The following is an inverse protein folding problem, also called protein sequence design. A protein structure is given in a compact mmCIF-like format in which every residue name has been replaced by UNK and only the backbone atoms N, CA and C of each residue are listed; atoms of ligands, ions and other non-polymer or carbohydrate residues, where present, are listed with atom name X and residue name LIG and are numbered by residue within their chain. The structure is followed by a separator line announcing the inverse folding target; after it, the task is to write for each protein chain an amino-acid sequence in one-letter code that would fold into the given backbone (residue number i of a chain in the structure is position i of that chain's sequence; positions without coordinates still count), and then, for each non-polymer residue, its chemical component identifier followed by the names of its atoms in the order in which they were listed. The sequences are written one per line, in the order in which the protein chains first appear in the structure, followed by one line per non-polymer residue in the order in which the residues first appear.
data_IF_928840801645
#
_entry.id   IF_928840801645
#
_cell.length_a   1.000
_cell.length_b   1.000
_cell.length_c   1.000
_cell.angle_alpha   90.00
_cell.angle_beta   90.00
_cell.angle_gamma   90.00
#
_symmetry.space_group_name_H-M   'P 1'
#
loop_
_entity.id
_entity.type
_entity.pdbx_description
1 polymer ?
#
# COMPACT_ATOMS: atom_id res chain seq x y z
N UNK A 1 -5.24 -16.20 10.47
CA UNK A 1 -4.90 -14.92 10.08
C UNK A 1 -4.83 -15.06 8.92
N UNK A 2 -4.24 -16.43 8.14
CA UNK A 2 -4.12 -16.69 6.62
C UNK A 2 -5.31 -17.51 6.31
N UNK A 3 -5.90 -17.82 6.85
CA UNK A 3 -6.80 -19.04 6.69
C UNK A 3 -7.69 -18.63 5.35
N UNK A 4 -8.41 -17.45 5.82
CA UNK A 4 -9.51 -16.79 4.87
C UNK A 4 -9.24 -16.14 3.78
N UNK A 5 -8.11 -15.17 3.44
CA UNK A 5 -7.35 -14.94 2.52
C UNK A 5 -6.88 -16.43 1.35
N UNK A 6 -6.06 -17.49 1.80
CA UNK A 6 -6.06 -18.73 0.97
C UNK A 6 -6.85 -19.13 0.60
N UNK A 7 -8.30 -19.54 1.74
CA UNK A 7 -9.07 -20.31 0.74
C UNK A 7 -9.92 -19.43 -0.12
N UNK A 8 -9.93 -18.08 -0.13
CA UNK A 8 -11.06 -17.40 -1.38
C UNK A 8 -9.81 -17.07 -2.36
N UNK A 9 -8.63 -17.06 -2.38
CA UNK A 9 -7.62 -17.15 -3.29
C UNK A 9 -7.74 -18.30 -3.80
N UNK A 10 -7.79 -19.27 -3.53
CA UNK A 10 -7.96 -20.94 -3.76
C UNK A 10 -8.92 -21.01 -4.64
N UNK A 11 -10.07 -20.43 -4.34
CA UNK A 11 -11.23 -20.28 -4.88
C UNK A 11 -11.35 -20.23 -6.31
N UNK A 12 -10.89 -18.72 -6.26
CA UNK A 12 -11.00 -18.04 -7.83
C UNK A 12 -9.98 -18.65 -8.48
N UNK A 13 -8.50 -19.10 -8.05
CA UNK A 13 -8.19 -19.38 -8.68
C UNK A 13 -8.11 -20.94 -9.40
N UNK A 14 -8.62 -22.15 -8.73
CA UNK A 14 -9.23 -22.79 -9.02
C UNK A 14 -10.72 -22.77 -10.23
N UNK A 15 -11.51 -22.01 -9.53
CA UNK A 15 -12.19 -21.64 -10.93
C UNK A 15 -11.44 -21.29 -12.06
N UNK A 16 -10.56 -20.32 -12.25
CA UNK A 16 -10.11 -19.86 -13.25
C UNK A 16 -9.82 -20.67 -14.15
N UNK A 17 -9.08 -22.04 -13.78
CA UNK A 17 -8.41 -23.26 -14.50
C UNK A 17 -9.47 -24.05 -14.60
N UNK A 18 -10.86 -24.19 -14.03
CA UNK A 18 -11.77 -24.84 -14.53
C UNK A 18 -12.74 -24.24 -15.94
N UNK A 19 -12.65 -22.57 -15.98
CA UNK A 19 -12.98 -21.92 -17.19
C UNK A 19 -12.27 -21.36 -17.70
N UNK A 20 -10.87 -22.35 -17.81
CA UNK A 20 -9.89 -21.58 -19.21
C UNK A 20 -10.16 -22.00 -20.29
N UNK A 21 -10.10 -20.96 -21.39
CA UNK A 21 -10.01 -21.69 -22.52
C UNK A 21 -8.52 -21.30 -23.29
N UNK A 22 -8.53 -21.85 -25.02
CA UNK A 22 -7.83 -21.83 -25.53
C UNK A 22 -7.41 -20.21 -26.47
N UNK A 23 -8.01 -19.05 -25.82
CA UNK A 23 -7.99 -17.76 -26.56
C UNK A 23 -6.63 -16.85 -26.14
N UNK A 24 -6.17 -16.57 -27.20
CA UNK A 24 -4.71 -15.42 -27.25
C UNK A 24 -4.81 -14.33 -26.32
N UNK A 25 -4.38 -14.01 -25.33
CA UNK A 25 -4.63 -12.85 -24.57
C UNK A 25 -4.02 -11.95 -25.01
N UNK A 26 -3.96 -10.78 -25.52
CA UNK A 26 -3.27 -9.85 -26.26
C UNK A 26 -2.18 -9.01 -25.18
N UNK A 27 -2.58 -9.24 -23.92
CA UNK A 27 -1.33 -8.83 -22.94
C UNK A 27 -1.56 -9.88 -22.06
N UNK A 28 -0.06 -10.42 -21.82
CA UNK A 28 0.44 -11.27 -20.67
C UNK A 28 0.23 -10.73 -19.41
N UNK A 29 -0.67 -9.89 -18.52
CA UNK A 29 -0.95 -9.37 -17.41
C UNK A 29 -1.85 -10.29 -16.32
N UNK A 30 -2.17 -9.95 -14.99
CA UNK A 30 -2.82 -10.38 -14.78
C UNK A 30 -4.56 -10.39 -14.32
N UNK A 31 -4.56 -9.65 -14.87
CA UNK A 31 -6.24 -8.89 -15.19
C UNK A 31 -6.73 -9.95 -16.29
N UNK A 32 -6.21 -9.89 -17.50
CA UNK A 32 -6.70 -10.40 -18.17
C UNK A 32 -6.21 -12.02 -18.36
N UNK A 33 -5.49 -12.72 -17.65
CA UNK A 33 -5.45 -14.14 -17.44
C UNK A 33 -6.24 -15.13 -16.73
N UNK A 34 -7.44 -14.26 -15.61
CA UNK A 34 -8.32 -14.88 -15.82
C UNK A 34 -9.60 -14.54 -16.89
N UNK A 35 -10.37 -15.78 -17.05
CA UNK A 35 -11.26 -16.02 -17.89
C UNK A 35 -12.63 -14.80 -17.59
N UNK A 36 -13.34 -14.26 -18.51
CA UNK A 36 -13.74 -13.12 -18.30
C UNK A 36 -14.89 -12.47 -16.92
N UNK A 37 -15.61 -14.05 -16.56
CA UNK A 37 -16.37 -14.11 -16.03
C UNK A 37 -15.90 -14.13 -14.44
N UNK A 38 -14.79 -14.88 -14.14
CA UNK A 38 -14.25 -14.96 -13.03
C UNK A 38 -13.41 -13.61 -12.79
N UNK A 39 -12.78 -13.44 -13.59
CA UNK A 39 -12.12 -11.93 -13.68
C UNK A 39 -13.20 -10.53 -13.20
N UNK A 40 -14.38 -10.80 -13.69
CA UNK A 40 -15.14 -9.71 -13.27
C UNK A 40 -15.90 -10.05 -11.96
N UNK A 41 -15.97 -11.67 -11.42
CA UNK A 41 -16.27 -11.73 -10.37
C UNK A 41 -15.14 -11.47 -8.89
N UNK A 42 -13.95 -11.53 -9.54
CA UNK A 42 -12.71 -11.39 -8.36
C UNK A 42 -12.48 -9.96 -8.62
N UNK A 43 -12.67 -8.87 -10.02
CA UNK A 43 -12.79 -7.83 -9.85
C UNK A 43 -13.67 -6.75 -8.55
N UNK A 44 -14.67 -7.22 -8.62
CA UNK A 44 -16.09 -6.48 -7.98
C UNK A 44 -16.44 -7.05 -6.74
N UNK A 45 -15.46 -8.52 -6.11
CA UNK A 45 -15.56 -8.70 -4.64
C UNK A 45 -14.12 -8.25 -4.42
N UNK A 46 -12.87 -8.16 -4.91
CA UNK A 46 -12.19 -6.69 -4.59
C UNK A 46 -12.52 -5.60 -4.32
N UNK A 47 -13.24 -5.08 -5.21
CA UNK A 47 -14.13 -3.53 -4.91
C UNK A 47 -14.60 -3.43 -2.92
N UNK A 48 -15.47 -4.41 -3.06
CA UNK A 48 -15.99 -4.71 -1.79
C UNK A 48 -15.03 -5.03 -0.98
N UNK A 49 -14.31 -5.86 -0.59
CA UNK A 49 -13.43 -6.12 0.46
C UNK A 49 -12.40 -4.76 0.30
N UNK A 50 -12.09 -3.97 -0.46
CA UNK A 50 -11.62 -3.12 -0.11
C UNK A 50 -12.06 -1.90 0.42
N UNK A 51 -13.95 -1.41 -0.18
CA UNK A 51 -14.49 -0.36 0.96
C UNK A 51 -14.62 -0.86 2.40
N UNK A 52 -14.89 -2.24 2.51
CA UNK A 52 -15.17 -2.66 3.89
C UNK A 52 -13.77 -2.55 4.77
N UNK A 53 -12.67 -2.23 4.19
CA UNK A 53 -11.08 -1.64 4.53
C UNK A 53 -10.93 -0.49 4.88
N UNK A 54 -12.14 0.00 3.78
CA UNK A 54 -11.39 1.54 4.11
C UNK A 54 -12.34 2.48 5.18
N UNK A 55 -13.74 2.00 5.05
CA UNK A 55 -14.65 2.19 6.00
C UNK A 55 -13.80 1.64 8.11
N UNK A 56 -12.90 0.51 7.79
CA UNK A 56 -12.94 0.38 8.93
C UNK A 56 -11.62 1.20 9.13
N UNK A 57 -10.61 1.60 8.57
CA UNK A 57 -10.12 2.59 8.74
C UNK A 57 -10.17 4.06 8.82
N UNK A 58 -11.56 4.55 8.37
CA UNK A 58 -11.68 5.51 8.26
C UNK A 58 -12.49 5.64 10.43
N UNK A 59 -13.46 4.59 10.30
CA UNK A 59 -13.58 4.40 11.57
C UNK A 59 -12.64 4.20 12.85
N UNK A 60 -11.76 3.64 12.83
CA UNK A 60 -10.56 3.77 13.90
C UNK A 60 -9.83 4.97 13.46
N UNK A 61 -10.07 6.10 12.34
CA UNK A 61 -9.37 7.42 12.45
C UNK A 61 -10.45 8.22 13.48
N UNK A 62 -11.62 8.10 13.06
CA UNK A 62 -12.50 8.97 13.45
C UNK A 62 -12.44 8.48 15.42
N UNK A 63 -12.76 7.25 15.54
CA UNK A 63 -12.48 6.87 17.07
C UNK A 63 -11.32 7.59 17.63
N UNK A 64 -10.27 7.58 17.05
CA UNK A 64 -8.85 7.97 17.89
C UNK A 64 -8.96 9.27 17.89
N UNK A 65 -9.35 10.31 16.76
CA UNK A 65 -9.67 11.71 16.41
C UNK A 65 -10.46 12.20 17.34
N UNK A 66 -11.56 11.69 17.81
CA UNK A 66 -12.63 11.49 19.12
C UNK A 66 -12.06 11.86 20.45
N UNK A 67 -11.27 10.48 20.52
CA UNK A 67 -10.67 10.02 22.18
C UNK A 67 -9.77 11.26 21.94
N UNK A 68 -9.10 12.01 21.26
CA UNK A 68 -7.60 12.89 21.05
C UNK A 68 -7.29 13.63 22.07
N UNK A 69 -7.34 13.15 23.73
CA UNK A 69 -6.55 14.04 24.64
C UNK A 69 -6.09 12.80 25.67
N UNK A 70 -6.42 11.67 25.57
CA UNK A 70 -5.70 10.42 26.47
C UNK A 70 -4.97 9.74 26.24
N UNK A 71 -4.55 9.91 24.50
CA UNK A 71 -3.77 8.64 23.83
C UNK A 71 -2.33 9.06 24.59
N UNK A 72 -1.26 7.91 24.33
CA UNK A 72 0.12 7.81 24.22
C UNK A 72 0.71 8.06 23.10
N UNK A 73 1.89 9.06 23.17
CA UNK A 73 2.33 9.16 22.07
C UNK A 73 2.89 8.32 20.67
N UNK A 74 3.12 6.68 21.29
CA UNK A 74 3.35 5.77 20.41
C UNK A 74 1.95 6.00 19.52
N UNK A 75 0.52 5.74 20.16
CA UNK A 75 -0.59 5.39 19.15
C UNK A 75 -0.63 6.03 18.46
N UNK A 76 -0.10 7.53 18.33
CA UNK A 76 -0.38 8.71 17.75
C UNK A 76 0.58 8.60 16.55
N UNK A 77 2.25 8.17 16.61
CA UNK A 77 2.78 7.71 15.54
C UNK A 77 2.00 6.71 14.57
N UNK A 78 1.88 5.81 15.55
CA UNK A 78 1.04 4.67 14.29
C UNK A 78 0.42 4.92 13.35
N UNK A 79 -0.78 5.72 14.28
CA UNK A 79 -1.94 6.85 13.50
C UNK A 79 -1.71 7.56 12.39
N UNK A 80 -0.59 8.55 12.22
CA UNK A 80 0.03 8.89 11.54
C UNK A 80 0.59 8.36 10.21
N UNK A 81 1.37 7.52 10.84
CA UNK A 81 1.79 6.20 9.84
C UNK A 81 0.28 5.63 8.76
N UNK A 82 -0.26 4.68 9.80
CA UNK A 82 -1.55 4.45 8.76
C UNK A 82 -2.73 5.58 8.42
N UNK A 83 -2.37 6.28 8.64
CA UNK A 83 -3.72 7.60 7.59
C UNK A 83 -2.21 7.73 6.21
N UNK A 84 -1.31 8.01 6.42
CA UNK A 84 -0.43 8.00 5.45
C UNK A 84 -0.57 6.86 4.46
N UNK A 85 -0.57 5.47 4.52
CA UNK A 85 -0.44 4.29 3.96
C UNK A 85 -2.10 3.50 3.09
N UNK A 86 -3.28 4.53 4.41
CA UNK A 86 -4.63 4.38 3.42
C UNK A 86 -4.28 5.08 2.01
N UNK A 87 -3.91 6.48 2.19
CA UNK A 87 -4.05 7.73 1.33
C UNK A 87 -3.40 6.62 -0.01
N UNK A 88 -2.29 6.73 0.01
CA UNK A 88 -1.26 6.10 -1.08
C UNK A 88 -2.36 4.53 -1.82
N UNK A 89 -2.86 3.53 -0.79
CA UNK A 89 -3.70 2.36 -0.59
C UNK A 89 -4.55 2.84 -1.95
N UNK A 90 -5.60 3.70 -1.54
CA UNK A 90 -6.38 4.29 -2.30
C UNK A 90 -6.36 4.81 -3.77
N UNK A 91 -5.23 5.92 -3.79
CA UNK A 91 -4.85 6.32 -4.75
C UNK A 91 -3.88 5.02 -6.07
N UNK A 92 -3.64 4.42 -5.35
CA UNK A 92 -3.20 2.98 -5.77
C UNK A 92 -3.80 2.13 -6.43
N UNK A 93 -4.32 0.97 -5.60
CA UNK A 93 -5.02 -0.05 -5.97
C UNK A 93 -6.66 0.02 -5.71
N UNK A 94 -7.24 1.02 -5.04
CA UNK A 94 -8.58 1.19 -5.05
C UNK A 94 -9.03 1.68 -6.03
N UNK A 95 -8.61 3.28 -6.93
CA UNK A 95 -8.80 3.68 -7.60
C UNK A 95 -9.06 2.75 -9.15
N UNK A 96 -7.34 1.78 -8.98
CA UNK A 96 -7.03 0.91 -10.21
C UNK A 96 -8.53 0.06 -10.39
N UNK A 97 -8.67 -0.84 -9.49
CA UNK A 97 -10.31 -1.58 -9.16
C UNK A 97 -11.74 -1.11 -9.87
N UNK A 98 -11.52 -0.11 -9.37
CA UNK A 98 -12.82 1.19 -9.59
C UNK A 98 -12.74 1.16 -10.58
N UNK A 99 -11.69 1.54 -11.35
CA UNK A 99 -11.98 2.17 -12.75
C UNK A 99 -12.27 1.23 -13.62
N UNK A 100 -11.09 -0.32 -13.46
CA UNK A 100 -11.76 -1.33 -14.15
C UNK A 100 -13.67 -1.57 -13.88
N UNK A 101 -13.80 -1.95 -13.25
CA UNK A 101 -15.22 -1.83 -12.92
C UNK A 101 -16.41 -0.81 -13.74
N UNK A 102 -15.87 0.49 -13.39
CA UNK A 102 -16.73 1.10 -14.24
C UNK A 102 -16.38 1.41 -15.37
N UNK A 103 -15.20 1.00 -16.28
CA UNK A 103 -15.36 0.77 -17.68
C UNK A 103 -16.11 0.20 -18.23
N UNK A 104 -16.06 -1.59 -17.40
CA UNK A 104 -17.27 -2.47 -18.11
C UNK A 104 -18.88 -1.76 -17.95
N UNK A 105 -19.10 -1.13 -16.42
CA UNK A 105 -20.46 -0.32 -16.20
C UNK A 105 -20.99 0.95 -17.31
N UNK A 106 -19.58 1.26 -17.82
CA UNK A 106 -19.72 2.67 -18.96
C UNK A 106 -20.38 1.76 -20.41
N UNK A 107 -20.39 0.62 -20.49
CA UNK A 107 -20.21 -0.44 -21.79
C UNK A 107 -19.07 -0.20 -22.71
N UNK A 108 -17.63 -0.41 -22.30
CA UNK A 108 -16.50 -0.44 -22.62
C UNK A 108 -16.56 -2.03 -23.41
N UNK A 109 -15.81 -2.15 -24.04
CA UNK A 109 -15.95 -3.81 -25.01
C UNK A 109 -14.78 -3.90 -25.61
N UNK A 110 -13.91 -5.04 -26.23
CA UNK A 110 -13.33 -5.37 -26.94
C UNK A 110 -12.04 -4.85 -27.05
N UNK A 111 -11.27 -4.46 -27.96
CA UNK A 111 -10.07 -3.92 -27.58
C UNK A 111 -9.57 -2.66 -26.83
N UNK A 112 -10.31 -2.07 -26.61
CA UNK A 112 -10.22 -0.91 -25.95
C UNK A 112 -10.47 -0.84 -24.74
N UNK A 113 -11.39 -1.54 -24.08
CA UNK A 113 -11.15 -2.22 -22.59
C UNK A 113 -10.28 -3.09 -22.45
N UNK A 114 -9.83 -3.76 -22.91
CA UNK A 114 -8.49 -4.41 -23.12
C UNK A 114 -7.14 -3.76 -22.83
N UNK A 115 -6.66 -2.47 -23.44
CA UNK A 115 -5.81 -1.59 -23.52
C UNK A 115 -5.98 -1.01 -22.18
N UNK A 116 -7.56 -0.40 -21.86
CA UNK A 116 -7.44 0.53 -20.46
C UNK A 116 -7.10 -0.52 -19.57
N UNK A 117 -7.68 -1.67 -19.29
CA UNK A 117 -7.02 -2.88 -17.82
C UNK A 117 -5.67 -3.03 -18.33
N UNK A 118 -5.54 -3.22 -19.26
CA UNK A 118 -3.82 -3.55 -18.88
C UNK A 118 -3.13 -2.08 -18.47
N UNK A 119 -3.17 -1.13 -18.51
CA UNK A 119 -2.83 -0.17 -18.32
C UNK A 119 -3.07 0.01 -16.41
N UNK A 120 -4.09 -0.33 -16.06
CA UNK A 120 -4.54 0.00 -14.94
C UNK A 120 -3.53 -1.05 -14.36
N UNK A 121 -2.86 -1.99 -14.56
CA UNK A 121 -1.86 -3.01 -13.73
C UNK A 121 -0.53 -2.19 -13.30
N UNK A 122 -0.70 -0.93 -13.86
CA UNK A 122 0.49 0.12 -13.20
C UNK A 122 0.67 0.65 -11.92
N UNK A 123 -0.83 0.81 -11.25
CA UNK A 123 -1.28 0.95 -10.10
C UNK A 123 -1.47 -0.24 -9.67
N UNK A 124 -1.72 -1.56 -10.11
CA UNK A 124 -1.77 -2.45 -9.07
C UNK A 124 -0.05 -2.59 -8.56
N UNK A 125 0.75 -2.71 -9.57
CA UNK A 125 2.34 -2.91 -9.12
C UNK A 125 2.68 -2.10 -8.19
N UNK A 126 2.52 -0.67 -8.22
CA UNK A 126 2.42 0.44 -7.45
C UNK A 126 2.49 -0.70 -5.82
N UNK A 127 1.13 -0.64 -5.54
CA UNK A 127 -0.15 -1.31 -4.80
C UNK A 127 0.83 -2.17 -3.69
N UNK A 128 1.52 -3.12 -3.95
CA UNK A 128 2.16 -4.28 -3.77
C UNK A 128 3.81 -3.54 -2.66
N UNK A 129 4.29 -2.74 -3.32
CA UNK A 129 5.54 -2.27 -2.74
C UNK A 129 4.92 -1.30 -1.83
N UNK A 130 4.25 -0.31 -2.17
CA UNK A 130 4.00 1.22 -1.07
C UNK A 130 3.98 1.04 0.05
N UNK A 131 3.34 -0.38 0.69
CA UNK A 131 3.20 -0.53 2.16
C UNK A 131 5.09 -0.43 2.60
N UNK A 132 5.49 -1.11 2.02
CA UNK A 132 7.22 -1.68 2.53
C UNK A 132 7.60 0.22 2.56
N UNK A 133 7.24 1.03 1.75
CA UNK A 133 8.10 1.65 1.27
C UNK A 133 7.57 3.14 2.02
N UNK A 134 6.15 2.48 2.11
CA UNK A 134 5.60 4.34 3.73
C UNK A 134 6.06 3.51 5.22
N UNK A 135 5.99 2.05 4.93
CA UNK A 135 6.47 2.08 6.52
C UNK A 135 8.08 2.57 6.59
N UNK A 136 9.26 2.13 5.84
CA UNK A 136 10.51 2.17 5.94
C UNK A 136 10.66 4.29 5.85
N UNK A 137 9.84 5.00 5.38
CA UNK A 137 9.91 6.25 5.33
C UNK A 137 9.60 7.00 6.88
N UNK A 138 8.31 5.89 6.99
CA UNK A 138 7.41 7.18 8.62
C UNK A 138 8.17 6.31 9.73
N UNK A 139 8.57 4.90 9.79
CA UNK A 139 9.24 4.65 10.81
C UNK A 139 10.48 4.53 10.92
N UNK A 140 10.99 5.11 11.97
CA UNK A 140 12.70 5.26 12.17
C UNK A 140 12.82 3.92 12.43
N UNK A 141 12.58 3.35 13.59
CA UNK A 141 12.35 2.22 14.00
C UNK A 141 12.29 0.87 12.91
N UNK A 142 11.27 0.51 12.31
CA UNK A 142 11.52 -0.23 11.38
C UNK A 142 12.81 0.36 10.20
N UNK A 143 12.92 1.29 9.67
CA UNK A 143 13.79 1.42 8.98
C UNK A 143 15.72 0.77 9.34
N UNK A 144 15.69 1.16 10.69
CA UNK A 144 17.03 0.89 11.44
C UNK A 144 17.54 -0.83 11.56
N UNK A 145 15.71 -1.28 12.12
CA UNK A 145 16.24 -2.70 11.86
C UNK A 145 16.51 -3.18 10.61
N UNK A 146 15.54 -2.50 9.59
CA UNK A 146 16.08 -3.09 8.47
C UNK A 146 17.49 -3.07 7.70
N UNK A 147 17.87 -1.88 8.36
CA UNK A 147 19.51 -1.54 7.70
C UNK A 147 20.12 -2.55 8.68
N UNK A 148 19.56 -3.02 10.10
CA UNK A 148 20.60 -3.88 10.43
C UNK A 148 20.38 -5.48 10.50
N UNK A 149 19.12 -5.73 9.50
CA UNK A 149 19.13 -7.33 9.15
C UNK A 149 19.93 -7.51 8.00
N UNK A 150 20.68 -5.92 7.26
CA UNK A 150 21.43 -6.34 5.98
C UNK A 150 22.82 -5.38 6.35
N UNK A 151 23.11 -5.27 7.51
CA UNK A 151 24.53 -5.00 8.21
C UNK A 151 25.15 -5.90 7.60
N UNK A 152 25.17 -7.19 7.40
CA UNK A 152 26.24 -8.00 6.69
C UNK A 152 26.76 -7.32 5.10
N UNK A 153 26.18 -7.12 4.37
CA UNK A 153 26.14 -6.35 3.35
C UNK A 153 27.01 -5.05 2.94
N UNK A 154 28.18 -5.02 2.45
CA UNK A 154 29.09 -3.95 2.79
C UNK A 154 28.34 -2.29 2.28
N UNK A 155 27.67 -2.47 1.45
CA UNK A 155 26.50 -1.70 0.93
C UNK A 155 26.08 -1.14 1.93
N UNK A 156 25.59 -1.62 2.35
CA UNK A 156 24.74 -1.12 3.84
C UNK A 156 25.00 -1.04 4.92
N UNK A 157 26.66 -1.12 4.89
CA UNK A 157 26.68 -0.72 6.41
C UNK A 157 27.54 0.89 6.47
N UNK A 158 27.63 0.84 5.20
CA UNK A 158 28.16 2.48 4.30
C UNK A 158 26.91 3.32 4.45
N UNK A 159 25.54 2.70 4.26
CA UNK A 159 24.63 3.53 4.15
C UNK A 159 23.91 3.72 5.80
N UNK A 160 23.87 2.94 6.58
CA UNK A 160 24.00 2.76 8.08
C UNK A 160 24.94 4.23 8.82
N UNK A 161 25.91 3.93 7.95
CA UNK A 161 26.86 5.02 9.48
C UNK A 161 26.20 6.90 8.42
N UNK A 162 26.21 6.76 7.60
CA UNK A 162 25.75 8.27 6.55
C UNK A 162 24.46 8.52 7.62
N UNK A 163 23.63 7.82 7.23
CA UNK A 163 21.97 7.65 7.93
C UNK A 163 22.51 8.20 9.85
N UNK A 164 23.45 7.93 10.21
CA UNK A 164 23.18 8.16 11.43
C UNK A 164 24.40 9.19 11.82
N UNK A 165 25.15 9.27 10.85
CA UNK A 165 26.22 10.73 11.09
C UNK A 165 25.21 11.82 10.41
N UNK A 166 24.17 11.48 9.58
CA UNK A 166 23.22 13.04 9.15
C UNK A 166 21.95 12.94 10.33
N UNK A 167 21.67 11.79 10.97
CA UNK A 167 20.94 12.21 11.96
C UNK A 167 21.29 12.52 13.29
N UNK A 168 22.62 12.40 13.45
CA UNK A 168 22.91 13.19 14.81
C UNK A 168 23.45 14.71 14.16
N UNK A 169 23.69 15.00 13.34
CA UNK A 169 23.79 16.22 12.65
C UNK A 169 22.93 16.87 13.07
N UNK A 170 21.36 16.69 12.18
CA UNK A 170 20.24 17.61 12.57
C UNK A 170 19.79 17.46 14.09
N UNK A 171 20.20 16.69 14.62
CA UNK A 171 19.70 16.53 16.31
C UNK A 171 20.45 17.75 16.91
N UNK A 172 21.82 18.26 16.50
CA UNK A 172 22.67 19.23 16.76
C UNK A 172 22.45 20.13 16.87
N UNK A 173 22.06 20.11 15.28
CA UNK A 173 21.43 21.43 14.97
C UNK A 173 20.49 22.33 15.38
N UNK A 174 19.08 21.26 15.60
CA UNK A 174 18.00 22.09 16.36
C UNK A 174 18.03 21.94 17.71
N UNK A 175 19.17 21.35 18.69
CA UNK A 175 19.69 21.82 20.24
C UNK A 175 20.66 23.39 20.11
N UNK A 176 21.37 23.45 19.26
CA UNK A 176 21.93 24.62 19.04
C UNK A 176 20.67 26.24 18.82
N UNK A 177 19.66 25.87 17.89
CA UNK A 177 18.94 26.14 17.67
C UNK A 177 17.95 27.11 18.62
N UNK A 178 17.36 26.02 19.87
CA UNK A 178 16.85 26.08 20.77
C UNK A 178 17.61 26.92 21.89
N UNK A 179 18.88 26.79 21.81
CA UNK A 179 19.54 27.60 23.15
C UNK A 179 19.55 28.88 22.42
N UNK A 180 19.95 28.78 21.43
CA UNK A 180 20.07 30.76 20.65
C UNK A 180 18.79 30.89 21.20
N UNK A 181 17.49 30.80 20.96
CA UNK A 181 16.20 31.29 21.11
C UNK A 181 16.28 31.33 22.66
N UNK A 182 16.23 30.29 23.76
CA UNK A 182 16.62 30.50 24.94
C UNK A 182 17.53 31.84 25.82
N UNK A 183 18.53 31.77 24.80
CA UNK A 183 19.70 32.88 25.47
C UNK A 183 19.00 34.19 25.17
N UNK A 184 17.82 34.67 24.24
CA UNK A 184 17.60 35.85 23.41
C UNK A 184 16.28 36.37 24.51
N UNK A 185 15.62 35.82 25.35
CA UNK A 185 14.27 36.16 25.97
C UNK A 185 15.02 36.68 27.52
#
# INVERSE_FOLDING_TARGET
MLTIPVVYSSTIVFWGFMTMDDEVVMFCNPPLGLYPTVSRFWTFSNVIINTITLVLFITLILVFYYKGKKQKSDTRKIMKRLKVSILFFIFTWYIGLLAADLFVALGFTGPTLIFMMSNLVFFVLISYSQFFYVVIWRSPEYRNAFLEAWSCIPCCKILKERHSKSTKISATAHSHQQNSMMSSA
#
